data_IF_757070140677
#
_entry.id   IF_757070140677
#
_cell.length_a   1.000
_cell.length_b   1.000
_cell.length_c   1.000
_cell.angle_alpha   90.00
_cell.angle_beta   90.00
_cell.angle_gamma   90.00
#
_symmetry.space_group_name_H-M   'P 1'
#
loop_
_entity.id
_entity.type
_entity.pdbx_description
1 polymer ?
#
# COMPACT_ATOMS: atom_id res chain seq x y z
N UNK A 1 -3.36 16.44 -21.85
CA UNK A 1 -3.31 15.14 -22.51
C UNK A 1 -1.56 14.56 -21.91
N UNK A 2 -1.73 13.43 -21.48
CA UNK A 2 -0.80 12.73 -20.45
C UNK A 2 0.36 11.91 -21.92
N UNK A 3 0.97 12.23 -21.38
CA UNK A 3 2.53 12.08 -23.33
C UNK A 3 2.54 10.23 -22.70
N UNK A 4 2.70 9.20 -23.56
CA UNK A 4 2.94 7.97 -23.98
C UNK A 4 4.08 7.26 -24.20
N UNK A 5 4.77 7.45 -22.65
CA UNK A 5 6.29 7.19 -23.20
C UNK A 5 6.63 6.24 -21.81
N UNK A 6 7.98 5.76 -21.69
CA UNK A 6 7.98 4.93 -20.67
C UNK A 6 8.31 6.25 -18.97
N UNK A 7 7.45 5.26 -18.23
CA UNK A 7 7.78 5.75 -17.17
C UNK A 7 8.56 5.89 -16.09
N UNK A 8 8.64 6.86 -15.64
CA UNK A 8 9.98 7.01 -14.56
C UNK A 8 9.89 8.04 -13.26
N UNK A 9 10.09 7.97 -12.52
CA UNK A 9 9.55 8.60 -11.23
C UNK A 9 8.84 9.89 -11.09
N UNK A 10 9.83 10.97 -12.28
CA UNK A 10 9.34 11.92 -12.21
C UNK A 10 7.70 12.25 -12.76
N UNK A 11 8.04 11.48 -13.99
CA UNK A 11 6.40 11.31 -14.53
C UNK A 11 5.49 10.72 -13.92
N UNK A 12 5.80 9.87 -12.99
CA UNK A 12 4.93 9.48 -11.96
C UNK A 12 4.75 10.63 -11.04
N UNK A 13 4.89 11.02 -10.45
CA UNK A 13 4.89 12.30 -9.73
C UNK A 13 3.78 12.94 -10.38
N UNK A 14 4.45 13.21 -11.19
CA UNK A 14 3.68 14.65 -12.23
C UNK A 14 1.87 14.28 -12.52
N UNK A 15 1.93 12.98 -12.75
CA UNK A 15 0.37 12.20 -12.98
C UNK A 15 -0.64 11.82 -11.53
N UNK A 16 0.33 11.72 -10.41
CA UNK A 16 -0.03 11.63 -9.46
C UNK A 16 -0.68 12.92 -8.40
N UNK A 17 0.35 14.08 -8.77
CA UNK A 17 -0.07 15.05 -8.66
C UNK A 17 -1.39 15.66 -9.34
N UNK A 18 -1.30 15.88 -10.43
CA UNK A 18 -2.19 15.62 -11.39
C UNK A 18 -3.33 15.48 -10.89
N UNK A 19 -4.02 14.37 -10.67
CA UNK A 19 -4.67 13.32 -9.64
C UNK A 19 -5.57 14.24 -8.78
N UNK A 20 -4.17 14.80 -8.14
CA UNK A 20 -4.97 15.43 -6.54
C UNK A 20 -5.15 16.61 -6.91
N UNK A 21 -4.28 17.24 -7.78
CA UNK A 21 -5.19 18.53 -7.83
C UNK A 21 -6.33 18.86 -9.35
N UNK A 22 -6.60 17.61 -9.13
CA UNK A 22 -7.78 17.71 -10.33
C UNK A 22 -7.71 18.12 -11.53
N UNK A 23 -6.14 18.29 -11.95
CA UNK A 23 -6.33 18.54 -13.76
C UNK A 23 -5.81 17.69 -14.50
N UNK A 24 -6.27 16.32 -14.01
CA UNK A 24 -6.60 14.96 -14.90
C UNK A 24 -7.59 14.33 -14.21
N UNK A 25 -8.48 13.80 -15.16
CA UNK A 25 -9.63 12.73 -14.59
C UNK A 25 -8.83 11.57 -14.29
N UNK A 26 -9.26 10.02 -14.25
CA UNK A 26 -9.17 8.96 -13.37
C UNK A 26 -9.32 8.12 -14.95
N UNK A 27 -9.93 8.64 -15.66
CA UNK A 27 -10.36 7.98 -17.03
C UNK A 27 -9.38 8.13 -17.25
N UNK A 28 -8.47 9.52 -17.90
CA UNK A 28 -7.26 10.48 -18.20
C UNK A 28 -6.03 9.32 -17.74
N UNK A 29 -6.07 9.31 -16.41
CA UNK A 29 -5.07 8.25 -16.52
C UNK A 29 -5.34 7.26 -16.78
N UNK A 30 -5.88 6.44 -16.14
CA UNK A 30 -6.35 4.72 -16.83
C UNK A 30 -5.96 4.58 -18.24
N UNK A 31 -6.66 5.37 -19.00
CA UNK A 31 -6.50 5.81 -20.73
C UNK A 31 -4.94 5.84 -20.96
N UNK A 32 -3.97 6.44 -20.07
CA UNK A 32 -2.26 6.69 -20.86
C UNK A 32 -1.62 5.47 -19.96
N UNK A 33 -2.47 5.36 -18.77
CA UNK A 33 -1.36 4.01 -18.03
C UNK A 33 -1.62 2.65 -19.27
N UNK A 34 -2.98 2.70 -19.56
CA UNK A 34 -3.18 1.41 -20.73
C UNK A 34 -1.92 1.72 -21.94
N UNK A 35 -2.02 2.98 -22.44
CA UNK A 35 -1.25 3.58 -23.50
C UNK A 35 0.42 3.44 -23.62
N UNK A 36 1.17 3.26 -22.54
CA UNK A 36 1.97 3.39 -21.75
C UNK A 36 2.48 1.65 -21.71
N UNK A 37 2.11 1.05 -20.92
CA UNK A 37 2.15 -0.53 -20.93
C UNK A 37 1.90 -1.29 -22.12
N UNK A 38 1.08 -0.72 -23.18
CA UNK A 38 0.75 -0.88 -24.78
C UNK A 38 2.10 -1.04 -25.31
N UNK A 39 2.81 0.76 -25.39
CA UNK A 39 4.01 0.99 -26.20
C UNK A 39 5.30 0.23 -25.31
N UNK A 40 5.55 0.04 -24.08
CA UNK A 40 6.64 -0.84 -23.51
C UNK A 40 6.85 -2.38 -23.53
N UNK A 41 5.41 -2.79 -24.41
CA UNK A 41 5.45 -4.32 -24.63
C UNK A 41 5.24 -5.08 -23.33
N UNK A 42 6.57 -6.43 -23.19
CA UNK A 42 6.42 -7.61 -21.91
C UNK A 42 6.66 -6.49 -20.33
N UNK A 43 7.83 -5.88 -20.54
CA UNK A 43 8.95 -5.11 -19.51
C UNK A 43 8.43 -3.85 -19.46
N UNK A 44 7.86 -3.42 -18.35
CA UNK A 44 7.98 -1.89 -18.27
C UNK A 44 9.62 -1.33 -17.18
N UNK A 45 10.10 -0.32 -18.49
CA UNK A 45 11.79 0.04 -18.27
C UNK A 45 11.82 1.17 -16.46
N UNK A 46 11.28 0.66 -15.33
CA UNK A 46 10.88 1.26 -14.24
C UNK A 46 11.33 0.55 -12.93
N UNK A 47 12.30 0.80 -12.18
CA UNK A 47 12.44 0.10 -10.61
C UNK A 47 11.58 0.09 -10.05
N UNK A 48 11.33 -1.05 -9.06
CA UNK A 48 10.76 -0.53 -7.52
C UNK A 48 11.03 0.55 -6.83
N UNK A 49 12.20 1.28 -6.81
CA UNK A 49 12.27 2.37 -5.91
C UNK A 49 12.26 3.69 -6.88
N UNK A 50 11.94 3.48 -8.03
CA UNK A 50 11.39 4.32 -8.83
C UNK A 50 9.61 4.80 -9.11
N UNK A 51 8.97 4.13 -8.66
CA UNK A 51 7.60 3.43 -8.22
C UNK A 51 7.01 2.62 -9.37
N UNK A 52 7.44 1.31 -9.76
CA UNK A 52 7.12 0.07 -10.21
C UNK A 52 5.85 -0.35 -9.85
N UNK A 53 5.40 -0.33 -8.65
CA UNK A 53 4.32 -0.61 -8.06
C UNK A 53 3.35 0.65 -8.12
N UNK A 54 3.38 1.69 -7.87
CA UNK A 54 2.68 2.80 -8.47
C UNK A 54 1.73 2.73 -10.00
N UNK A 55 2.77 2.86 -10.65
CA UNK A 55 2.47 2.20 -11.69
C UNK A 55 1.35 1.55 -11.90
N UNK A 56 1.93 0.63 -11.59
CA UNK A 56 0.54 -1.23 -11.83
C UNK A 56 -0.21 -0.35 -10.72
N UNK A 57 -0.15 -0.07 -9.98
CA UNK A 57 -1.20 0.50 -8.75
C UNK A 57 -2.35 1.39 -9.74
N UNK A 58 -2.44 2.52 -10.70
CA UNK A 58 -2.33 3.21 -11.64
C UNK A 58 -3.35 2.37 -12.57
N UNK A 59 -3.62 0.96 -12.85
CA UNK A 59 -4.39 0.04 -13.65
C UNK A 59 -5.31 0.05 -12.77
N UNK A 60 -5.55 0.22 -11.26
CA UNK A 60 -7.16 0.84 -10.68
C UNK A 60 -7.54 1.96 -10.96
N UNK A 61 -7.00 2.95 -11.58
CA UNK A 61 -7.36 4.41 -10.87
C UNK A 61 -9.22 4.96 -10.92
N UNK A 62 -9.44 3.64 -12.04
CA UNK A 62 -10.88 4.32 -12.67
C UNK A 62 -11.26 3.31 -11.79
N UNK A 63 -11.19 1.90 -11.22
CA UNK A 63 -12.12 0.91 -10.84
C UNK A 63 -12.68 1.20 -9.83
N UNK A 64 -14.32 1.01 -10.33
CA UNK A 64 -15.14 1.07 -9.16
C UNK A 64 -15.48 -0.14 -8.37
N UNK A 65 -15.82 0.96 -6.95
CA UNK A 65 -15.55 -0.12 -5.46
C UNK A 65 -16.44 0.48 -4.52
N UNK A 66 -17.14 -0.33 -3.75
CA UNK A 66 -18.01 0.12 -2.77
C UNK A 66 -17.18 1.59 -2.09
N UNK A 67 -18.30 2.28 -2.15
CA UNK A 67 -18.04 3.89 -1.29
C UNK A 67 -17.68 4.54 -2.92
N UNK A 68 -17.23 4.44 -3.88
CA UNK A 68 -16.61 5.09 -4.56
C UNK A 68 -15.92 4.41 -5.75
N UNK A 69 -14.52 4.83 -5.35
CA UNK A 69 -13.28 4.06 -6.38
C UNK A 69 -11.91 3.24 -5.44
N UNK A 70 -11.52 2.32 -6.32
CA UNK A 70 -10.44 1.24 -5.09
C UNK A 70 -9.46 2.19 -4.55
N UNK A 71 -8.80 3.07 -5.52
CA UNK A 71 -7.57 3.40 -4.87
C UNK A 71 -8.12 5.35 -4.95
N UNK A 72 -8.55 5.26 -2.96
CA UNK A 72 -8.54 6.85 -2.79
C UNK A 72 -7.90 7.76 -3.10
N UNK A 73 -8.20 8.90 -2.70
CA UNK A 73 -7.18 10.19 -2.46
C UNK A 73 -6.00 10.14 -1.39
N UNK A 74 -6.55 9.13 -0.38
CA UNK A 74 -5.51 9.09 0.60
C UNK A 74 -4.25 8.28 -0.05
N UNK A 75 -4.60 7.04 -0.83
CA UNK A 75 -3.91 6.59 -1.44
C UNK A 75 -2.53 7.14 -2.85
N UNK A 76 -3.17 8.32 -2.99
CA UNK A 76 -2.26 9.17 -3.90
C UNK A 76 -1.53 9.81 -3.09
N UNK A 77 -2.21 10.50 -1.93
CA UNK A 77 -1.40 11.38 -1.22
C UNK A 77 0.23 10.30 -0.66
N UNK A 78 0.07 8.96 -0.46
CA UNK A 78 1.40 7.82 0.23
C UNK A 78 1.82 7.86 -1.42
N UNK A 79 1.04 7.52 -2.41
CA UNK A 79 1.89 7.66 -3.57
C UNK A 79 3.44 8.57 -4.09
N UNK A 80 2.35 9.77 -3.50
CA UNK A 80 3.19 11.46 -4.15
C UNK A 80 4.59 10.91 -3.01
N UNK A 81 4.09 10.70 -1.58
CA UNK A 81 4.84 11.17 -0.86
C UNK A 81 6.21 10.31 -0.47
N UNK A 82 5.86 9.14 -1.21
CA UNK A 82 6.93 7.72 -1.40
C UNK A 82 7.58 7.95 -2.54
N UNK A 83 7.40 8.53 -3.40
CA UNK A 83 7.67 8.85 -4.71
C UNK A 83 8.60 10.23 -4.54
N UNK A 84 8.17 11.16 -3.98
CA UNK A 84 9.22 12.11 -3.25
C UNK A 84 9.82 11.90 -1.86
N UNK A 85 10.28 10.59 -1.60
CA UNK A 85 11.04 9.85 -0.66
C UNK A 85 10.75 10.46 0.88
N UNK A 86 9.41 10.77 1.28
CA UNK A 86 8.94 11.39 2.30
C UNK A 86 9.08 10.79 3.67
N UNK A 87 9.55 11.23 4.45
CA UNK A 87 9.51 10.43 6.13
C UNK A 87 8.11 9.74 5.78
N UNK A 88 7.90 8.56 6.79
CA UNK A 88 6.66 8.10 7.21
C UNK A 88 6.34 8.99 8.63
N UNK A 89 5.08 8.93 9.06
CA UNK A 89 4.92 9.47 10.04
C UNK A 89 4.75 8.89 11.64
N UNK A 90 5.16 9.99 12.70
CA UNK A 90 5.12 8.95 13.88
C UNK A 90 3.82 8.78 14.33
N UNK A 91 2.86 7.61 14.49
CA UNK A 91 1.73 7.91 15.14
C UNK A 91 1.33 7.71 16.38
N UNK A 92 2.20 7.28 17.18
CA UNK A 92 2.96 7.70 19.01
C UNK A 92 4.22 6.95 19.41
N UNK A 93 4.08 7.20 20.55
CA UNK A 93 5.46 7.09 20.58
C UNK A 93 6.48 5.90 20.76
N UNK A 94 5.73 4.97 20.83
CA UNK A 94 6.57 3.34 20.19
C UNK A 94 6.27 3.14 18.59
N UNK A 95 5.47 4.08 18.25
CA UNK A 95 4.51 3.33 16.66
C UNK A 95 5.06 4.32 16.10
N UNK A 96 5.61 3.67 14.36
CA UNK A 96 6.09 4.58 13.42
C UNK A 96 5.81 4.18 12.14
N UNK A 97 4.56 4.75 11.04
CA UNK A 97 4.56 4.59 10.31
C UNK A 97 5.68 4.64 9.08
N UNK A 98 6.27 3.69 8.36
CA UNK A 98 7.01 3.32 7.40
C UNK A 98 6.80 3.52 6.17
N UNK A 99 7.62 4.20 4.69
CA UNK A 99 7.06 4.22 3.65
C UNK A 99 7.75 3.33 2.90
N UNK A 100 7.73 2.40 1.81
CA UNK A 100 7.87 0.92 1.20
C UNK A 100 9.55 1.68 1.27
N UNK A 101 10.38 2.78 0.60
CA UNK A 101 11.65 3.30 0.72
C UNK A 101 12.27 2.93 1.66
N UNK A 102 12.29 3.08 3.06
CA UNK A 102 12.60 2.76 3.98
C UNK A 102 12.59 1.60 4.83
N UNK A 103 12.09 0.95 4.20
CA UNK A 103 12.53 -0.66 5.07
C UNK A 103 13.08 -1.25 3.85
N UNK A 104 13.96 -1.85 5.28
CA UNK A 104 15.12 -3.33 5.41
C UNK A 104 13.89 -4.39 4.42
N UNK A 105 14.36 -4.53 3.41
CA UNK A 105 14.05 -5.77 2.33
C UNK A 105 14.74 -7.10 2.74
N UNK A 106 15.80 -7.22 3.37
CA UNK A 106 16.61 -8.19 3.87
C UNK A 106 15.86 -9.29 4.74
N UNK A 107 14.85 -9.24 5.32
CA UNK A 107 14.22 -9.64 6.82
C UNK A 107 13.10 -10.55 5.88
N UNK A 108 12.94 -11.76 6.41
CA UNK A 108 11.81 -12.32 5.57
C UNK A 108 10.65 -11.87 6.94
N UNK A 109 9.86 -11.56 6.25
CA UNK A 109 8.54 -11.24 7.30
C UNK A 109 7.56 -12.44 7.44
N UNK A 110 7.63 -13.07 8.58
CA UNK A 110 6.68 -14.30 8.53
C UNK A 110 5.24 -14.33 9.11
N UNK A 111 4.11 -14.80 8.61
CA UNK A 111 3.20 -14.45 9.60
C UNK A 111 2.92 -14.85 10.48
N UNK A 112 2.25 -13.57 11.58
CA UNK A 112 1.81 -13.62 12.70
C UNK A 112 0.71 -14.14 13.37
N UNK A 113 -0.08 -13.02 13.23
CA UNK A 113 -1.94 -12.83 13.20
C UNK A 113 -2.42 -13.08 11.92
N UNK A 114 -3.86 -13.37 11.87
CA UNK A 114 -4.89 -12.60 10.89
C UNK A 114 -5.86 -11.98 11.62
N UNK A 115 -5.89 -10.95 11.59
CA UNK A 115 -6.91 -9.77 12.36
C UNK A 115 -8.59 -10.08 11.35
N UNK A 116 -9.88 -10.26 12.06
CA UNK A 116 -11.03 -10.20 11.44
C UNK A 116 -11.65 -8.83 11.26
N UNK A 117 -11.76 -8.36 10.12
CA UNK A 117 -11.65 -7.14 9.54
C UNK A 117 -13.24 -6.53 10.04
N UNK A 118 -14.01 -6.91 10.72
CA UNK A 118 -15.73 -6.22 10.59
C UNK A 118 -15.91 -5.29 11.33
N UNK A 119 -14.81 -4.28 11.17
CA UNK A 119 -14.69 -2.40 11.16
C UNK A 119 -13.75 -1.77 10.43
N UNK A 120 -12.79 -2.87 9.17
CA UNK A 120 -12.16 -1.92 8.28
C UNK A 120 -11.61 -1.16 8.56
N UNK A 121 -10.57 -2.19 9.67
CA UNK A 121 -8.85 -1.85 10.41
C UNK A 121 -8.24 -0.73 10.00
N UNK A 122 -7.96 -1.20 8.53
CA UNK A 122 -7.18 -0.65 7.71
C UNK A 122 -7.37 0.85 7.09
N UNK A 123 -9.03 1.30 7.44
CA UNK A 123 -9.91 2.86 7.56
C UNK A 123 -9.01 3.55 8.25
N UNK A 124 -8.45 3.59 9.42
CA UNK A 124 -7.76 4.38 10.65
C UNK A 124 -6.25 4.80 10.52
N UNK A 125 -5.56 3.73 9.43
CA UNK A 125 -4.37 3.48 9.18
C UNK A 125 -4.07 4.69 7.84
N UNK A 126 -2.05 4.84 8.20
CA UNK A 126 -1.64 5.02 6.66
C UNK A 126 -1.84 4.26 6.09
N UNK A 127 -2.77 3.36 5.37
CA UNK A 127 -2.37 2.19 4.54
C UNK A 127 -2.38 2.41 3.46
N UNK A 128 -1.92 2.11 2.18
CA UNK A 128 -1.70 2.24 0.92
C UNK A 128 -2.91 1.46 -0.02
N UNK A 129 -3.26 1.57 -0.55
CA UNK A 129 -4.10 0.53 -2.02
C UNK A 129 -3.40 0.74 -3.03
N UNK A 130 -3.44 -0.63 -3.82
CA UNK A 130 -2.65 -0.54 -5.19
C UNK A 130 -2.70 -2.40 -5.40
N UNK A 131 -1.29 -2.63 -6.05
CA UNK A 131 -0.72 -4.06 -6.28
C UNK A 131 0.85 -3.83 -5.78
N UNK A 132 1.23 -4.72 -5.70
CA UNK A 132 2.79 -4.94 -4.81
C UNK A 132 2.91 -6.16 -4.91
N UNK A 133 2.72 -6.78 -5.90
CA UNK A 133 3.48 -8.02 -6.07
C UNK A 133 2.32 -8.45 -7.61
N UNK A 134 3.53 -9.36 -8.75
CA UNK A 134 3.40 -9.77 -10.30
C UNK A 134 2.22 -10.26 -10.47
N UNK A 135 0.93 -10.75 -9.67
CA UNK A 135 0.04 -11.14 -9.64
C UNK A 135 -1.04 -10.38 -10.15
N UNK A 136 -0.60 -9.02 -9.88
CA UNK A 136 -1.47 -7.73 -9.49
C UNK A 136 -2.97 -8.39 -8.71
N UNK A 137 -2.42 -8.26 -7.43
CA UNK A 137 -3.50 -8.64 -6.62
C UNK A 137 -3.76 -7.36 -5.96
N UNK A 138 -4.87 -6.64 -5.62
CA UNK A 138 -6.00 -6.05 -5.48
C UNK A 138 -5.76 -5.90 -3.66
N UNK A 139 -4.93 -4.96 -3.21
CA UNK A 139 -4.60 -5.26 -1.68
C UNK A 139 -4.45 -3.70 -0.84
N UNK A 140 -4.39 -3.59 0.29
CA UNK A 140 -4.21 -2.08 1.42
C UNK A 140 -3.19 -2.64 1.87
N UNK A 141 -2.18 -2.37 2.36
CA UNK A 141 -0.95 -2.60 3.13
C UNK A 141 -0.49 -1.29 4.14
N UNK A 142 0.31 -1.48 5.14
CA UNK A 142 0.32 -0.65 6.09
C UNK A 142 1.36 -1.43 6.54
N UNK A 143 2.63 -0.09 6.55
CA UNK A 143 3.93 -0.80 7.38
C UNK A 143 4.04 0.20 8.37
N UNK A 144 4.51 -0.49 9.58
CA UNK A 144 4.56 -0.12 10.83
C UNK A 144 6.33 -0.31 11.39
N UNK A 145 6.70 -0.05 12.22
CA UNK A 145 7.88 0.15 13.32
C UNK A 145 7.12 0.14 14.45
N UNK A 146 6.84 -1.24 15.63
CA UNK A 146 6.90 -0.79 16.92
C UNK A 146 8.04 -1.19 17.81
N UNK A 147 8.69 -0.93 18.72
CA UNK A 147 9.64 -1.20 19.43
C UNK A 147 10.75 -1.67 18.59
N UNK A 148 11.10 -1.11 17.36
CA UNK A 148 12.29 -1.59 16.43
C UNK A 148 11.99 -2.68 15.92
N UNK A 149 10.81 -3.42 15.85
CA UNK A 149 10.29 -4.23 15.35
C UNK A 149 9.60 -3.88 13.56
N UNK A 150 9.82 -4.48 12.51
CA UNK A 150 9.10 -4.15 11.55
C UNK A 150 7.54 -5.21 11.23
N UNK A 151 6.63 -4.48 11.08
CA UNK A 151 5.33 -5.28 10.85
C UNK A 151 4.79 -4.82 9.36
N UNK A 152 3.93 -5.09 8.57
CA UNK A 152 3.30 -5.27 7.66
C UNK A 152 1.83 -5.88 7.71
N UNK A 153 0.71 -4.87 7.73
CA UNK A 153 -0.50 -4.86 7.30
C UNK A 153 -0.96 -5.31 6.39
N UNK A 154 -1.56 -6.11 5.84
CA UNK A 154 -1.54 -6.48 4.63
C UNK A 154 -3.12 -6.79 4.47
N UNK A 155 -4.36 -6.25 4.00
CA UNK A 155 -5.56 -6.86 3.30
C UNK A 155 -5.99 -7.43 1.76
N UNK A 156 -5.94 -8.42 1.86
CA UNK A 156 -6.28 -8.75 -0.13
C UNK A 156 -7.97 -8.43 -0.15
N UNK A 157 -8.05 -8.05 -1.17
CA UNK A 157 -9.62 -7.45 -1.39
C UNK A 157 -9.85 -8.83 -2.63
N UNK A 158 -10.30 -10.00 -1.98
CA UNK A 158 -10.70 -11.00 -2.44
C UNK A 158 -12.24 -11.38 -1.95
N UNK A 159 -12.64 -11.89 -2.93
CA UNK A 159 -13.87 -12.13 -2.53
C UNK A 159 -14.77 -13.25 -1.33
N UNK A 160 -13.99 -13.40 -0.71
CA UNK A 160 -14.68 -14.00 0.41
C UNK A 160 -13.97 -14.11 1.71
N UNK A 161 -12.55 -12.95 2.46
CA UNK A 161 -11.97 -13.08 3.19
C UNK A 161 -11.70 -11.38 3.79
N UNK A 162 -12.81 -10.78 4.93
CA UNK A 162 -12.58 -9.66 5.39
C UNK A 162 -11.63 -10.00 6.24
N UNK A 163 -10.36 -9.84 6.16
CA UNK A 163 -9.44 -10.43 6.78
C UNK A 163 -7.87 -9.40 6.33
N UNK A 164 -7.26 -9.24 7.71
CA UNK A 164 -6.14 -8.44 8.10
C UNK A 164 -4.90 -9.59 7.93
N UNK A 165 -3.78 -9.82 6.95
CA UNK A 165 -2.57 -10.32 7.70
C UNK A 165 -1.75 -9.60 8.44
N UNK A 166 -1.34 -9.81 9.38
CA UNK A 166 -0.34 -8.94 10.00
C UNK A 166 1.40 -10.26 9.97
N UNK A 167 1.80 -9.44 9.20
CA UNK A 167 3.66 -9.80 9.25
C UNK A 167 4.05 -9.30 9.76
N UNK A 168 5.34 -10.08 10.04
CA UNK A 168 6.87 -9.40 10.82
C UNK A 168 7.60 -9.79 10.63
N UNK A 169 8.96 -9.36 11.37
CA UNK A 169 10.43 -9.73 11.20
C UNK A 169 10.61 -10.36 12.70
N UNK A 170 9.54 -10.61 13.44
CA UNK A 170 9.70 -10.86 14.39
C UNK A 170 8.49 -11.83 14.74
N UNK A 171 8.74 -13.33 15.05
CA UNK A 171 7.59 -14.17 15.57
C UNK A 171 6.74 -14.08 17.18
N UNK A 172 7.75 -12.83 18.04
CA UNK A 172 7.55 -13.35 19.05
C UNK A 172 6.12 -12.33 19.86
N UNK A 173 4.76 -13.78 20.15
CA UNK A 173 3.67 -13.02 19.91
C UNK A 173 3.46 -11.93 21.10
N UNK A 174 4.14 -12.00 21.65
CA UNK A 174 3.93 -10.63 23.36
C UNK A 174 4.17 -9.06 22.52
N UNK A 175 5.13 -8.97 21.52
CA UNK A 175 5.66 -7.80 21.09
C UNK A 175 4.77 -7.76 20.13
N UNK A 176 3.60 -8.61 19.29
CA UNK A 176 2.88 -8.37 18.17
C UNK A 176 1.42 -7.95 19.33
N UNK A 177 1.45 -8.18 20.24
CA UNK A 177 0.24 -7.87 21.15
C UNK A 177 0.48 -6.37 21.31
N UNK A 178 1.89 -6.52 21.91
CA UNK A 178 1.96 -4.51 22.18
C UNK A 178 1.22 -3.78 21.31
N UNK A 179 1.88 -4.91 19.87
CA UNK A 179 1.90 -3.43 18.33
C UNK A 179 0.29 -3.45 18.39
N UNK A 180 -0.64 -4.61 18.64
CA UNK A 180 -2.39 -4.42 18.35
C UNK A 180 -2.88 -3.76 19.36
N UNK A 181 -2.06 -3.49 20.75
CA UNK A 181 -2.75 -2.41 21.38
C UNK A 181 -2.56 -1.14 21.51
N UNK A 182 -0.98 -1.51 20.99
CA UNK A 182 -0.85 0.34 20.22
C UNK A 182 -1.79 1.01 19.19
N UNK A 183 -2.07 0.00 18.11
CA UNK A 183 -3.11 0.61 17.28
C UNK A 183 -4.46 1.11 17.59
N UNK A 184 -4.62 0.45 18.91
CA UNK A 184 -5.93 0.39 19.46
C UNK A 184 -6.81 -0.59 18.36
N UNK A 185 -6.29 -1.29 18.57
CA UNK A 185 -7.27 -3.03 18.01
C UNK A 185 -7.80 -3.81 19.01
N UNK A 186 -8.91 -4.20 18.73
CA UNK A 186 -9.61 -5.25 19.35
C UNK A 186 -8.71 -6.49 19.47
N UNK A 187 -8.21 -6.79 20.19
CA UNK A 187 -7.38 -8.13 21.16
C UNK A 187 -8.40 -9.29 20.47
N UNK A 188 -9.93 -9.66 20.76
CA UNK A 188 -10.76 -10.36 20.44
C UNK A 188 -11.09 -10.70 19.15
N UNK A 189 -10.39 -9.47 18.01
CA UNK A 189 -10.45 -9.55 16.67
C UNK A 189 -9.18 -10.68 16.17
N UNK A 190 -8.61 -11.27 16.93
CA UNK A 190 -6.73 -11.32 16.54
C UNK A 190 -6.50 -12.66 16.82
N UNK A 191 -6.38 -13.53 15.94
CA UNK A 191 -5.92 -14.77 16.26
C UNK A 191 -4.70 -15.00 15.45
N UNK A 192 -3.61 -15.64 16.42
CA UNK A 192 -2.31 -15.62 16.75
C UNK A 192 -2.20 -17.63 15.78
N UNK A 193 -3.02 -18.25 15.76
CA UNK A 193 -3.06 -19.56 15.36
C UNK A 193 -1.55 -19.75 14.37
N UNK A 194 -0.67 -19.06 13.80
CA UNK A 194 0.76 -18.83 13.26
C UNK A 194 1.70 -18.90 13.86
N UNK A 195 1.62 -18.45 15.18
CA UNK A 195 2.64 -18.47 16.22
C UNK A 195 3.20 -19.06 16.51
#
# INVERSE_FOLDING_TARGET
MLLVEAPDRNRLLKVVDALIDGSCTREEVASWQRAVQAACSWEIPISESDGYWYFYGLSFVDLPFPGGYFLREKDFNEYRADLRQAAGEILSEDLIHRRSWQLDRKPVRWPIAVIHDERDVMSTLPGCRGTFEKRMDMVEHCHVEYRSNQYLLVKQFDEHLSQVLLLGNSRDKSKAEGLIEALSLDSSAVDFSYG
#
